data_IF_785589817352
#
_entry.id   IF_785589817352
#
_cell.length_a   1.000
_cell.length_b   1.000
_cell.length_c   1.000
_cell.angle_alpha   90.00
_cell.angle_beta   90.00
_cell.angle_gamma   90.00
#
_symmetry.space_group_name_H-M   'P 1'
#
loop_
_entity.id
_entity.type
_entity.pdbx_description
1 polymer ?
#
# COMPACT_ATOMS: atom_id res chain seq x y z
N UNK A 1 16.61 5.16 -26.26
CA UNK A 1 15.99 4.15 -25.46
C UNK A 1 14.53 3.83 -25.54
N UNK A 2 14.19 3.19 -25.90
CA UNK A 2 12.59 3.37 -25.81
C UNK A 2 12.11 2.73 -24.85
N UNK A 3 11.15 3.22 -23.88
CA UNK A 3 10.54 2.13 -22.47
C UNK A 3 9.33 1.73 -23.13
N UNK A 4 8.49 0.87 -21.91
CA UNK A 4 7.34 0.27 -22.51
C UNK A 4 6.51 0.60 -22.12
N UNK A 5 5.47 0.67 -23.15
CA UNK A 5 4.44 1.03 -23.26
C UNK A 5 3.38 0.82 -22.23
N UNK A 6 3.80 -0.02 -21.56
CA UNK A 6 2.97 0.17 -19.94
C UNK A 6 3.25 1.06 -19.25
N UNK A 7 4.46 1.43 -19.45
CA UNK A 7 4.78 2.93 -18.80
C UNK A 7 3.82 4.22 -18.94
N UNK A 8 3.74 4.62 -20.11
CA UNK A 8 2.95 5.31 -20.36
C UNK A 8 1.42 5.63 -19.65
N UNK A 9 0.99 4.72 -19.16
CA UNK A 9 -0.59 4.60 -18.27
C UNK A 9 0.00 4.66 -16.74
N UNK A 10 1.52 4.87 -16.18
CA UNK A 10 1.67 4.66 -14.74
C UNK A 10 0.78 6.33 -14.33
N UNK A 11 0.40 6.74 -13.48
CA UNK A 11 -0.48 7.91 -12.67
C UNK A 11 0.79 8.38 -11.56
N UNK A 12 0.89 9.41 -11.74
CA UNK A 12 1.93 10.27 -10.92
C UNK A 12 1.37 10.40 -9.57
N UNK A 13 2.52 10.12 -8.64
CA UNK A 13 2.50 10.69 -6.86
C UNK A 13 2.80 11.96 -6.75
N UNK A 14 1.68 12.86 -7.09
CA UNK A 14 1.82 14.29 -6.60
C UNK A 14 1.77 14.94 -5.27
N UNK A 15 1.94 14.16 -4.35
CA UNK A 15 2.37 14.45 -2.76
C UNK A 15 3.58 14.88 -2.54
N UNK A 16 5.02 14.44 -3.49
CA UNK A 16 5.94 14.49 -3.32
C UNK A 16 6.33 15.81 -4.27
N UNK A 17 5.89 16.14 -5.35
CA UNK A 17 6.05 17.37 -5.94
C UNK A 17 5.54 18.53 -5.63
N UNK A 18 4.33 18.55 -4.74
CA UNK A 18 3.25 19.54 -3.84
C UNK A 18 4.73 19.87 -2.77
N UNK A 19 4.96 19.13 -1.94
CA UNK A 19 5.81 19.17 -0.80
C UNK A 19 7.48 19.51 -1.35
N UNK A 20 8.06 19.39 -2.56
CA UNK A 20 9.13 19.97 -3.26
C UNK A 20 8.68 21.53 -3.18
N UNK A 21 7.71 22.13 -3.96
CA UNK A 21 7.35 23.43 -4.25
C UNK A 21 7.21 24.05 -2.69
N UNK A 22 6.39 23.33 -1.93
CA UNK A 22 6.05 23.83 -0.71
C UNK A 22 7.25 24.20 0.46
N UNK A 23 8.02 23.25 -0.09
CA UNK A 23 9.66 23.86 0.98
C UNK A 23 10.35 24.82 0.01
N UNK A 24 10.53 24.64 -1.28
CA UNK A 24 10.64 25.50 -2.34
C UNK A 24 9.99 27.06 -1.50
N UNK A 25 8.94 27.34 -1.36
CA UNK A 25 8.61 28.34 -0.76
C UNK A 25 9.06 28.77 0.56
N UNK A 26 9.09 27.72 1.76
CA UNK A 26 9.42 27.99 3.00
C UNK A 26 11.00 28.76 2.81
N UNK A 27 11.84 28.17 2.32
CA UNK A 27 12.70 28.59 1.84
C UNK A 27 13.04 30.47 1.39
N UNK A 28 12.06 31.00 0.71
CA UNK A 28 11.66 32.53 0.07
C UNK A 28 10.98 32.76 1.32
N UNK A 29 10.88 32.36 2.89
CA UNK A 29 10.18 32.59 3.66
C UNK A 29 8.94 32.85 4.18
N UNK A 30 8.05 32.13 2.95
CA UNK A 30 6.71 32.30 3.01
C UNK A 30 6.18 31.07 4.49
N UNK A 31 5.47 31.15 5.23
CA UNK A 31 4.92 30.04 6.07
C UNK A 31 4.12 29.30 5.52
N UNK A 32 4.16 28.11 5.63
CA UNK A 32 3.87 27.00 4.68
C UNK A 32 3.16 26.15 5.99
N UNK A 33 1.49 25.37 5.51
CA UNK A 33 0.88 24.37 6.43
C UNK A 33 0.67 23.28 5.67
N UNK A 34 1.77 22.22 6.01
CA UNK A 34 1.74 21.01 5.18
C UNK A 34 0.91 19.81 5.37
N UNK A 35 -0.22 19.95 5.03
CA UNK A 35 -1.17 18.90 4.83
C UNK A 35 -1.18 17.36 3.44
N UNK A 36 0.15 17.85 2.77
CA UNK A 36 0.42 16.89 1.62
C UNK A 36 1.19 15.63 1.98
N UNK A 37 1.14 15.52 2.54
CA UNK A 37 2.27 14.02 3.28
C UNK A 37 1.44 13.83 4.79
N UNK A 38 0.79 12.63 4.74
CA UNK A 38 0.53 11.92 6.27
C UNK A 38 1.09 11.16 6.62
N UNK A 39 2.42 11.48 7.50
CA UNK A 39 3.31 11.57 7.80
C UNK A 39 2.81 11.45 9.46
N UNK A 40 3.00 10.74 10.24
CA UNK A 40 2.73 9.93 12.01
C UNK A 40 3.77 11.20 12.14
N UNK A 41 3.70 11.98 13.40
CA UNK A 41 4.18 12.90 14.16
C UNK A 41 4.94 12.24 15.11
N UNK A 42 4.34 11.32 15.91
CA UNK A 42 5.02 10.58 16.64
C UNK A 42 6.32 9.33 16.45
N UNK A 43 7.32 9.20 17.49
CA UNK A 43 8.64 8.29 16.50
C UNK A 43 7.94 6.95 16.93
N UNK A 44 8.71 6.08 16.40
CA UNK A 44 8.69 4.55 16.57
C UNK A 44 8.60 4.42 17.67
N UNK A 45 8.06 3.25 18.50
CA UNK A 45 8.01 3.01 20.04
C UNK A 45 9.71 2.57 19.99
N UNK A 46 10.24 3.15 21.59
CA UNK A 46 11.25 2.62 22.10
C UNK A 46 11.55 1.20 22.06
N UNK A 47 10.88 0.14 21.78
CA UNK A 47 11.30 -1.11 22.26
C UNK A 47 11.25 -1.81 21.03
N UNK A 48 10.73 -0.76 19.60
CA UNK A 48 11.12 -1.55 18.42
C UNK A 48 12.27 -0.93 18.03
N UNK A 49 12.71 -0.07 18.54
CA UNK A 49 13.96 0.13 17.83
C UNK A 49 14.82 -0.28 18.66
N UNK A 50 15.05 -0.63 19.74
CA UNK A 50 16.18 -1.04 20.40
C UNK A 50 15.96 -2.57 19.90
N UNK A 51 15.00 -2.79 20.18
CA UNK A 51 15.29 -4.60 18.95
C UNK A 51 15.53 -4.70 17.81
N UNK A 52 15.49 -3.67 16.54
CA UNK A 52 16.56 -3.20 15.48
C UNK A 52 17.44 -3.18 16.15
N UNK A 53 18.13 -2.42 16.52
CA UNK A 53 19.48 -2.01 17.20
C UNK A 53 20.09 -3.57 17.48
N UNK A 54 19.39 -4.28 18.22
CA UNK A 54 20.22 -5.75 18.72
C UNK A 54 20.32 -6.54 17.80
N UNK A 55 18.97 -6.80 16.60
CA UNK A 55 19.39 -7.76 15.87
C UNK A 55 20.86 -7.16 15.01
N UNK A 56 20.65 -6.26 14.73
CA UNK A 56 21.96 -5.60 13.81
C UNK A 56 23.12 -6.14 14.65
N UNK A 57 23.14 -5.81 15.88
CA UNK A 57 24.64 -5.77 16.65
C UNK A 57 25.09 -7.07 16.99
N UNK A 58 23.61 -8.38 16.66
CA UNK A 58 23.73 -9.71 16.68
C UNK A 58 24.17 -10.30 15.23
N UNK A 59 24.12 -9.62 14.46
CA UNK A 59 24.56 -9.85 13.12
C UNK A 59 23.38 -10.31 11.90
N UNK A 60 22.52 -10.10 12.57
CA UNK A 60 21.14 -10.61 12.09
C UNK A 60 21.05 -9.38 10.56
N UNK A 61 21.86 -9.71 9.74
CA UNK A 61 21.92 -8.74 7.94
C UNK A 61 22.11 -8.86 7.06
N UNK A 62 22.07 -10.55 7.29
CA UNK A 62 22.69 -11.48 6.31
C UNK A 62 21.23 -11.74 5.27
N UNK A 63 21.82 -12.41 4.04
CA UNK A 63 20.68 -13.06 3.31
C UNK A 63 19.41 -13.96 4.19
N UNK A 64 18.26 -13.81 4.23
CA UNK A 64 17.17 -14.35 4.59
C UNK A 64 16.24 -15.47 3.42
N UNK A 65 14.99 -16.17 3.88
CA UNK A 65 14.38 -16.64 2.85
C UNK A 65 13.78 -15.54 2.49
N UNK A 66 13.23 -15.23 1.08
CA UNK A 66 12.39 -14.54 0.26
C UNK A 66 10.91 -13.89 0.61
N UNK A 67 10.35 -14.79 1.52
CA UNK A 67 9.34 -14.59 1.95
C UNK A 67 9.20 -13.83 3.26
N UNK A 68 10.08 -14.03 3.82
CA UNK A 68 10.75 -13.24 4.95
C UNK A 68 11.04 -14.47 6.23
N UNK A 69 11.86 -14.43 7.02
CA UNK A 69 12.22 -14.69 8.63
C UNK A 69 11.04 -15.92 9.31
N UNK A 70 10.96 -17.07 9.36
CA UNK A 70 9.95 -17.77 10.08
C UNK A 70 9.30 -17.21 11.46
N UNK A 71 10.41 -16.34 12.09
CA UNK A 71 9.81 -16.39 13.80
C UNK A 71 8.83 -14.80 13.34
N UNK A 72 9.35 -13.62 11.73
CA UNK A 72 8.70 -12.79 11.72
C UNK A 72 7.38 -13.25 11.22
N UNK A 73 7.08 -14.14 10.54
CA UNK A 73 5.52 -15.03 9.82
C UNK A 73 5.40 -15.35 10.98
N UNK A 74 5.60 -16.19 11.94
CA UNK A 74 4.68 -16.87 12.88
C UNK A 74 4.48 -15.56 13.88
N UNK A 75 5.45 -14.37 14.02
CA UNK A 75 4.78 -13.50 14.86
C UNK A 75 3.56 -12.73 14.45
N UNK A 76 3.37 -12.62 13.15
CA UNK A 76 2.20 -12.22 12.25
C UNK A 76 1.07 -12.97 12.42
N UNK A 77 1.07 -14.63 12.36
CA UNK A 77 0.10 -15.16 12.52
C UNK A 77 -0.36 -15.59 14.35
N UNK A 78 0.40 -15.20 15.21
CA UNK A 78 -0.05 -15.15 16.20
C UNK A 78 -0.85 -13.97 16.56
N UNK A 79 -0.41 -12.91 15.77
CA UNK A 79 -1.06 -11.45 16.07
C UNK A 79 -2.70 -11.51 15.30
N UNK A 80 -2.40 -12.48 13.99
CA UNK A 80 -3.70 -12.31 13.03
C UNK A 80 -4.73 -13.33 14.20
N UNK A 81 -4.03 -13.94 14.69
CA UNK A 81 -4.83 -15.28 16.08
C UNK A 81 -5.47 -14.31 16.77
N UNK A 82 -5.07 -13.65 17.70
CA UNK A 82 -5.10 -12.74 18.44
C UNK A 82 -5.89 -11.75 18.35
N UNK A 83 -6.16 -11.13 17.10
CA UNK A 83 -6.85 -9.73 16.65
C UNK A 83 -7.85 -10.67 16.32
N UNK A 84 -7.77 -10.98 15.73
CA UNK A 84 -8.99 -11.91 14.80
C UNK A 84 -10.11 -13.28 14.77
N UNK A 85 -8.86 -13.53 15.58
CA UNK A 85 -9.99 -15.49 15.95
C UNK A 85 -9.66 -15.84 15.21
N UNK A 86 -8.94 -15.91 13.89
CA UNK A 86 -8.41 -16.35 12.60
C UNK A 86 -6.98 -17.28 13.27
N UNK A 87 -6.86 -18.79 12.62
CA UNK A 87 -5.56 -19.30 12.17
C UNK A 87 -5.50 -19.11 10.99
N UNK A 88 -4.20 -18.65 11.04
CA UNK A 88 -3.39 -18.72 9.50
C UNK A 88 -2.00 -19.25 9.42
N UNK A 89 -2.10 -20.52 8.88
CA UNK A 89 -0.67 -20.75 8.41
C UNK A 89 0.71 -20.30 8.01
N UNK A 90 1.69 -19.69 8.56
CA UNK A 90 2.65 -18.96 8.72
C UNK A 90 3.54 -18.91 7.01
N UNK A 91 2.93 -20.17 6.50
CA UNK A 91 3.53 -20.77 5.30
C UNK A 91 3.01 -19.87 4.07
N UNK A 92 1.80 -18.96 4.70
CA UNK A 92 1.05 -18.25 3.55
C UNK A 92 1.77 -16.81 4.18
N UNK A 93 2.42 -16.77 4.69
CA UNK A 93 2.74 -15.42 5.00
C UNK A 93 4.27 -14.85 4.05
N UNK A 94 3.90 -13.41 3.58
CA UNK A 94 4.75 -13.71 3.07
C UNK A 94 5.20 -11.91 3.32
N UNK A 95 6.64 -11.48 4.17
CA UNK A 95 6.93 -10.19 4.68
C UNK A 95 7.16 -9.34 3.18
N UNK A 96 7.06 -7.95 3.04
CA UNK A 96 7.53 -7.23 1.88
C UNK A 96 7.88 -6.18 2.64
N UNK A 97 8.78 -5.49 2.05
CA UNK A 97 9.79 -3.85 2.33
C UNK A 97 8.75 -2.64 2.10
N UNK A 98 7.48 -2.89 3.10
CA UNK A 98 6.82 -1.59 2.68
C UNK A 98 5.49 -2.52 2.18
N UNK A 99 5.01 -1.55 2.33
CA UNK A 99 3.26 -1.48 1.97
C UNK A 99 2.68 -1.24 0.22
N UNK A 100 3.43 -0.26 -0.73
CA UNK A 100 3.39 -0.14 -1.83
C UNK A 100 4.01 -1.18 -2.82
N UNK A 101 4.66 -2.30 -2.50
CA UNK A 101 5.11 -3.17 -3.20
C UNK A 101 4.29 -4.43 -3.01
N UNK A 102 3.74 -4.28 -1.70
CA UNK A 102 2.14 -5.58 -1.62
C UNK A 102 1.39 -5.18 -2.54
N UNK A 103 1.09 -4.24 -2.59
CA UNK A 103 -0.10 -3.32 -3.50
C UNK A 103 0.27 -3.60 -4.43
N UNK A 104 1.41 -3.06 -5.54
CA UNK A 104 1.68 -3.65 -6.74
C UNK A 104 1.69 -4.88 -7.31
N UNK A 105 2.42 -6.22 -6.70
CA UNK A 105 2.05 -7.51 -6.91
C UNK A 105 0.98 -7.64 -6.65
N UNK A 106 0.23 -7.69 -5.82
CA UNK A 106 -0.95 -7.72 -5.86
C UNK A 106 -1.91 -7.57 -6.82
N UNK A 107 -2.39 -6.22 -7.66
CA UNK A 107 -2.72 -6.00 -8.68
C UNK A 107 -2.00 -6.85 -9.71
N UNK A 108 -0.76 -6.81 -9.78
CA UNK A 108 -0.20 -7.17 -10.99
C UNK A 108 -0.25 -8.72 -11.21
N UNK A 109 -0.55 -9.65 -9.84
CA UNK A 109 -1.30 -11.04 -9.79
C UNK A 109 -2.91 -11.14 -10.54
N UNK A 110 -2.91 -10.22 -10.09
CA UNK A 110 -4.79 -10.23 -11.52
C UNK A 110 -4.92 -9.48 -11.81
N UNK A 111 -4.09 -8.53 -12.27
CA UNK A 111 -4.55 -7.46 -13.34
C UNK A 111 -4.03 -8.10 -14.85
N UNK A 112 -5.29 -7.57 -15.55
CA UNK A 112 -4.44 -7.59 -17.21
C UNK A 112 -5.52 -7.16 -18.11
N UNK A 113 -5.34 -7.00 -19.42
CA UNK A 113 -6.53 -6.13 -20.30
C UNK A 113 -7.71 -6.92 -20.09
N UNK A 114 -8.41 -6.26 -19.85
CA UNK A 114 -9.38 -6.99 -19.83
C UNK A 114 -10.47 -7.43 -18.73
N UNK A 115 -9.59 -7.08 -17.45
CA UNK A 115 -10.17 -7.54 -15.89
C UNK A 115 -10.76 -6.10 -15.36
N UNK A 116 -11.74 -6.02 -14.51
CA UNK A 116 -11.85 -4.99 -13.30
C UNK A 116 -11.40 -5.35 -11.91
N UNK A 117 -10.91 -3.94 -11.87
CA UNK A 117 -10.13 -4.20 -10.25
C UNK A 117 -10.73 -3.22 -9.21
N UNK A 118 -12.19 -3.28 -8.41
CA UNK A 118 -12.66 -2.31 -7.57
C UNK A 118 -11.91 -1.72 -6.62
N UNK A 119 -12.08 -0.53 -6.17
CA UNK A 119 -10.48 0.12 -5.14
C UNK A 119 -11.54 1.30 -5.13
N UNK A 120 -11.54 2.44 -3.47
CA UNK A 120 -11.76 3.19 -2.89
C UNK A 120 -11.46 4.34 -3.60
N UNK A 121 -12.05 5.75 -3.52
CA UNK A 121 -11.86 6.75 -4.10
C UNK A 121 -12.75 7.93 -3.14
N UNK A 122 -11.76 8.83 -2.70
CA UNK A 122 -10.77 9.57 -2.62
C UNK A 122 -10.10 7.95 -1.95
N UNK A 123 -8.81 7.36 -2.65
CA UNK A 123 -7.72 6.71 -1.66
C UNK A 123 -6.75 7.03 -1.48
N UNK A 124 -5.44 6.32 -2.04
CA UNK A 124 -3.98 6.50 -1.86
C UNK A 124 -3.14 6.02 -3.50
N UNK A 125 -2.99 7.10 -3.95
CA UNK A 125 -3.31 6.66 -5.47
C UNK A 125 -2.48 5.90 -6.06
N UNK A 126 -1.62 4.78 -5.98
CA UNK A 126 -0.71 4.09 -6.25
C UNK A 126 -1.80 2.35 -7.04
N UNK A 127 -2.80 2.87 -6.16
CA UNK A 127 -4.04 2.03 -6.40
C UNK A 127 -4.65 2.31 -7.94
N UNK A 128 -5.16 3.25 -8.51
CA UNK A 128 -5.74 3.69 -9.75
C UNK A 128 -4.39 3.85 -10.73
N UNK A 129 -3.32 4.06 -10.22
CA UNK A 129 -1.76 3.67 -11.38
C UNK A 129 -1.31 2.40 -11.73
N UNK A 130 -1.93 1.20 -10.60
CA UNK A 130 -1.04 0.30 -10.64
C UNK A 130 -2.42 -0.57 -12.27
N UNK A 131 -3.27 -0.52 -11.43
CA UNK A 131 -4.29 -0.55 -11.87
C UNK A 131 -4.71 -0.16 -13.54
N UNK A 132 -4.22 0.87 -13.71
CA UNK A 132 -3.88 1.18 -15.08
C UNK A 132 -3.01 0.31 -15.85
N UNK A 133 -1.89 0.57 -14.99
CA UNK A 133 -0.11 -0.23 -15.55
C UNK A 133 -0.42 -1.46 -15.91
N UNK A 134 -1.61 -2.44 -15.60
CA UNK A 134 -1.55 -3.60 -15.98
C UNK A 134 -2.77 -3.42 -17.19
N UNK A 135 -2.98 -2.70 -17.25
CA UNK A 135 -4.45 -2.67 -18.54
C UNK A 135 -5.69 -3.09 -18.10
N UNK A 136 -5.68 -3.09 -17.21
CA UNK A 136 -6.97 -3.87 -16.15
C UNK A 136 -7.89 -2.21 -16.06
N UNK A 137 -9.43 -2.47 -15.47
CA UNK A 137 -10.27 -1.38 -15.80
C UNK A 137 -10.17 -0.80 -14.30
N UNK A 138 -10.52 0.34 -13.65
CA UNK A 138 -10.48 0.89 -12.06
C UNK A 138 -11.76 1.20 -12.06
N UNK A 139 -12.44 0.19 -11.27
CA UNK A 139 -13.93 0.59 -10.98
C UNK A 139 -13.83 1.42 -9.44
N UNK A 140 -13.83 2.47 -9.63
CA UNK A 140 -14.00 2.83 -8.29
C UNK A 140 -15.34 3.18 -7.14
N UNK A 141 -14.76 2.87 -6.12
CA UNK A 141 -16.37 2.26 -4.97
C UNK A 141 -15.65 4.36 -4.71
N UNK A 142 -16.71 5.17 -4.56
CA UNK A 142 -16.63 6.20 -3.97
C UNK A 142 -17.19 6.46 -2.25
N UNK A 143 -16.37 6.81 -1.27
CA UNK A 143 -16.35 6.76 0.15
C UNK A 143 -16.66 8.21 0.15
N UNK A 144 -17.04 9.20 -0.70
CA UNK A 144 -17.50 10.22 -0.49
C UNK A 144 -19.13 10.69 -0.13
N UNK A 145 -19.54 9.57 -0.82
CA UNK A 145 -21.26 9.44 -0.40
C UNK A 145 -21.75 9.04 0.71
N UNK A 146 -20.57 8.01 1.42
CA UNK A 146 -21.26 7.63 2.89
C UNK A 146 -20.60 8.74 4.03
N UNK A 147 -21.50 9.78 4.67
CA UNK A 147 -21.03 10.70 5.36
C UNK A 147 -19.79 10.21 6.53
N UNK A 148 -19.90 9.10 7.37
CA UNK A 148 -18.66 8.81 7.79
C UNK A 148 -17.58 7.70 7.09
N UNK A 149 -17.30 8.29 5.48
CA UNK A 149 -16.35 7.40 4.97
C UNK A 149 -16.55 5.95 5.19
N UNK A 150 -17.47 5.02 5.49
CA UNK A 150 -17.35 4.11 6.09
C UNK A 150 -17.86 2.97 4.34
N UNK A 151 -16.97 1.90 5.05
CA UNK A 151 -17.55 0.93 3.84
C UNK A 151 -18.61 0.32 3.69
N UNK A 152 -19.61 0.25 2.51
CA UNK A 152 -20.98 -0.50 2.25
C UNK A 152 -20.54 -1.81 1.48
N UNK A 153 -20.85 -2.64 2.25
CA UNK A 153 -20.49 -3.71 1.46
C UNK A 153 -21.84 -4.10 0.02
N UNK A 154 -23.11 -3.81 0.04
CA UNK A 154 -23.89 -3.85 -0.65
C UNK A 154 -23.63 -3.08 -1.71
N UNK A 155 -23.12 -1.89 -1.71
CA UNK A 155 -22.65 -1.03 -2.42
C UNK A 155 -21.38 -1.51 -3.51
N UNK A 156 -20.44 -2.07 -2.48
CA UNK A 156 -19.51 -2.80 -3.48
C UNK A 156 -19.91 -4.28 -4.25
N UNK A 157 -20.37 -4.96 -3.46
CA UNK A 157 -21.24 -5.99 -4.15
C UNK A 157 -21.48 -5.78 -5.97
N UNK A 158 -22.99 -4.75 -5.76
CA UNK A 158 -23.24 -4.13 -6.63
C UNK A 158 -22.38 -3.99 -8.24
N UNK A 159 -21.11 -3.37 -7.94
CA UNK A 159 -20.08 -3.64 -8.67
C UNK A 159 -19.12 -4.54 -9.29
N UNK A 160 -19.56 -5.91 -8.29
CA UNK A 160 -18.87 -7.39 -9.05
C UNK A 160 -19.77 -7.61 -10.70
N UNK A 161 -18.51 -7.82 -11.23
CA UNK A 161 -19.26 -8.11 -12.54
C UNK A 161 -18.39 -9.69 -12.84
N UNK A 162 -18.89 -10.51 -14.01
CA UNK A 162 -17.87 -11.60 -14.48
C UNK A 162 -16.25 -11.23 -14.58
N UNK A 163 -16.08 -9.90 -14.88
CA UNK A 163 -14.69 -9.46 -15.08
C UNK A 163 -13.55 -8.93 -14.22
N UNK A 164 -14.28 -8.56 -12.58
CA UNK A 164 -13.79 -8.70 -11.62
C UNK A 164 -12.60 -9.69 -11.11
N UNK A 165 -11.66 -8.60 -11.00
CA UNK A 165 -10.56 -9.79 -10.48
C UNK A 165 -10.01 -9.52 -8.60
N UNK A 166 -9.92 -8.54 -8.44
CA UNK A 166 -9.78 -7.75 -7.39
C UNK A 166 -10.62 -6.80 -6.46
N UNK A 167 -10.48 -6.82 -5.18
CA UNK A 167 -11.02 -5.87 -4.68
C UNK A 167 -10.19 -5.34 -3.40
#
# INVERSE_FOLDING_TARGET
MKLAKSLDRLGTESAFTVLAEAKKLEAQGKPMIHLGLGQPDFKTPKHVVEAAKKALDDGHHGYVMSNGIPECRQAVTRWIKKRYSVDVDFERILIMPGGKPTMHYAIQCFGEPGAEIIHPTPAFPIYESMINYTGSTPVPYDLTEDKDLKFNPDKILSLITDKTRLL
#
